data_IF_912518599409
#
_entry.id   IF_912518599409
#
_cell.length_a   1.000
_cell.length_b   1.000
_cell.length_c   1.000
_cell.angle_alpha   90.00
_cell.angle_beta   90.00
_cell.angle_gamma   90.00
#
_symmetry.space_group_name_H-M   'P 1'
#
loop_
_entity.id
_entity.type
_entity.pdbx_description
1 polymer ?
#
# COMPACT_ATOMS: atom_id res chain seq x y z
N UNK A 1 -15.35 11.58 -21.57
CA UNK A 1 -13.85 11.28 -21.79
C UNK A 1 -13.36 11.55 -23.40
N UNK A 2 -12.44 11.71 -23.52
CA UNK A 2 -11.82 12.37 -24.66
C UNK A 2 -10.53 11.06 -25.24
N UNK A 3 -10.48 10.51 -26.71
CA UNK A 3 -9.61 9.95 -27.14
C UNK A 3 -8.23 10.56 -26.66
N UNK A 4 -6.80 9.99 -26.10
CA UNK A 4 -5.42 10.43 -26.65
C UNK A 4 -5.41 11.67 -27.92
N UNK A 5 -6.40 10.92 -28.84
CA UNK A 5 -6.10 11.32 -30.34
C UNK A 5 -6.47 12.95 -30.31
N UNK A 6 -7.75 13.08 -29.65
CA UNK A 6 -8.36 14.12 -29.62
C UNK A 6 -7.67 15.45 -28.93
N UNK A 7 -7.41 14.83 -27.63
CA UNK A 7 -6.61 15.47 -26.85
C UNK A 7 -5.25 16.07 -27.50
N UNK A 8 -4.56 15.27 -28.09
CA UNK A 8 -3.22 15.67 -28.79
C UNK A 8 -3.57 16.67 -29.88
N UNK A 9 -5.01 16.65 -30.83
CA UNK A 9 -5.40 17.27 -31.74
C UNK A 9 -5.68 18.52 -31.24
N UNK A 10 -6.33 18.62 -30.41
CA UNK A 10 -7.18 20.20 -29.82
C UNK A 10 -5.55 21.04 -29.30
N UNK A 11 -4.76 19.97 -28.47
CA UNK A 11 -4.05 20.60 -27.57
C UNK A 11 -2.93 21.42 -28.23
N UNK A 12 -2.62 21.14 -30.25
CA UNK A 12 -1.93 21.53 -30.87
C UNK A 12 -2.80 22.92 -31.42
N UNK A 13 -3.92 22.63 -31.54
CA UNK A 13 -4.84 23.52 -32.06
C UNK A 13 -4.97 24.89 -31.67
N UNK A 14 -5.53 24.58 -30.26
CA UNK A 14 -5.64 25.85 -29.00
C UNK A 14 -4.60 26.93 -28.99
N UNK A 15 -5.09 28.31 -29.16
CA UNK A 15 -4.26 29.37 -29.29
C UNK A 15 -4.26 30.03 -28.02
N UNK A 16 -4.11 28.96 -26.49
CA UNK A 16 -4.11 29.42 -24.97
C UNK A 16 -2.60 29.29 -24.55
N UNK A 17 -2.51 29.72 -23.69
CA UNK A 17 -1.01 29.35 -22.68
C UNK A 17 -1.41 28.03 -21.88
N UNK A 18 -2.34 27.74 -21.86
CA UNK A 18 -2.57 26.27 -21.35
C UNK A 18 -2.14 25.50 -22.88
N UNK A 19 -2.69 25.69 -23.83
CA UNK A 19 -2.03 24.74 -24.97
C UNK A 19 -0.97 24.91 -25.76
N UNK A 20 -0.25 26.31 -25.11
CA UNK A 20 1.27 26.44 -25.82
C UNK A 20 2.01 25.46 -24.06
N UNK A 21 1.57 25.59 -23.22
CA UNK A 21 2.08 24.62 -21.82
C UNK A 21 2.35 23.39 -22.30
N UNK A 22 1.18 22.88 -22.74
CA UNK A 22 1.14 21.01 -22.99
C UNK A 22 2.00 21.42 -24.48
N UNK A 23 2.07 22.09 -25.62
CA UNK A 23 2.91 21.43 -27.14
C UNK A 23 4.55 22.09 -26.27
N UNK A 24 4.67 22.88 -25.32
CA UNK A 24 6.26 22.57 -25.03
C UNK A 24 6.65 21.34 -23.97
N UNK A 25 5.64 20.42 -23.44
CA UNK A 25 5.80 19.03 -22.67
C UNK A 25 5.74 18.35 -23.84
N UNK A 26 4.84 18.48 -24.46
CA UNK A 26 4.71 16.99 -25.38
C UNK A 26 6.09 16.76 -26.71
N UNK A 27 6.54 18.17 -27.21
CA UNK A 27 7.54 18.72 -27.82
C UNK A 27 8.68 17.77 -27.23
N UNK A 28 8.87 18.11 -25.53
CA UNK A 28 9.84 17.55 -25.25
C UNK A 28 9.66 16.08 -24.70
N UNK A 29 9.05 15.73 -24.59
CA UNK A 29 8.52 14.17 -24.44
C UNK A 29 9.28 13.69 -25.53
N UNK A 30 8.43 14.08 -27.07
CA UNK A 30 9.19 13.91 -28.18
C UNK A 30 10.29 13.56 -28.61
N UNK A 31 10.65 14.99 -28.09
CA UNK A 31 12.53 14.74 -28.54
C UNK A 31 13.13 13.55 -27.64
N UNK A 32 12.42 13.59 -26.37
CA UNK A 32 13.73 12.28 -25.54
C UNK A 32 13.75 11.37 -26.22
N UNK A 33 12.13 11.08 -26.24
CA UNK A 33 12.24 9.57 -27.06
C UNK A 33 12.48 9.43 -28.19
N UNK A 34 12.76 10.19 -29.51
CA UNK A 34 13.41 10.61 -30.82
C UNK A 34 15.14 9.87 -30.35
N UNK A 35 15.34 11.20 -29.49
CA UNK A 35 17.23 10.96 -29.04
C UNK A 35 17.53 9.41 -28.59
N UNK A 36 16.53 9.02 -27.84
CA UNK A 36 17.06 8.44 -26.91
C UNK A 36 16.54 7.14 -26.74
N UNK A 37 15.39 7.17 -28.00
CA UNK A 37 14.78 5.88 -27.99
C UNK A 37 13.94 5.16 -26.65
N UNK A 38 13.55 6.10 -25.59
CA UNK A 38 13.10 5.90 -24.36
C UNK A 38 12.18 7.48 -23.86
N UNK A 39 11.43 7.64 -23.13
CA UNK A 39 10.72 8.63 -22.18
C UNK A 39 11.07 8.16 -21.03
N UNK A 40 11.38 9.45 -20.26
CA UNK A 40 11.36 8.86 -18.67
C UNK A 40 10.48 9.43 -18.07
N UNK A 41 9.17 8.65 -17.40
CA UNK A 41 8.70 9.64 -16.19
C UNK A 41 9.67 9.70 -15.11
N UNK A 42 9.79 10.88 -14.86
CA UNK A 42 11.07 11.79 -13.57
C UNK A 42 9.74 11.26 -12.61
N UNK A 43 9.28 11.62 -12.43
CA UNK A 43 8.00 11.51 -11.12
C UNK A 43 7.93 9.79 -10.68
N UNK A 44 7.55 9.07 -11.56
CA UNK A 44 7.77 7.19 -11.27
C UNK A 44 9.12 7.03 -10.79
N UNK A 45 10.20 7.50 -11.37
CA UNK A 45 11.55 7.32 -11.06
C UNK A 45 11.85 7.75 -9.98
N UNK A 46 11.57 8.64 -9.17
CA UNK A 46 11.61 9.23 -8.15
C UNK A 46 10.88 8.55 -6.88
N UNK A 47 9.70 8.11 -7.04
CA UNK A 47 8.71 6.90 -6.19
C UNK A 47 9.12 5.81 -6.13
N UNK A 48 10.05 5.47 -7.43
CA UNK A 48 10.72 3.76 -7.45
C UNK A 48 12.04 4.12 -6.83
N UNK A 49 12.53 5.36 -6.36
CA UNK A 49 13.57 5.48 -6.07
C UNK A 49 13.49 5.37 -4.39
N UNK A 50 12.65 6.27 -3.96
CA UNK A 50 11.83 5.88 -2.65
C UNK A 50 11.65 4.44 -2.12
N UNK A 51 11.31 3.59 -3.25
CA UNK A 51 10.85 2.38 -2.63
C UNK A 51 12.08 1.28 -2.06
N UNK A 52 13.13 1.67 -3.25
CA UNK A 52 14.42 1.00 -3.44
C UNK A 52 15.32 1.80 -2.24
N UNK A 53 14.82 2.83 -1.55
CA UNK A 53 16.00 3.53 -0.08
C UNK A 53 15.77 2.54 1.32
N UNK A 54 13.68 2.26 0.93
CA UNK A 54 13.63 1.65 2.20
C UNK A 54 13.67 0.11 2.00
N UNK A 55 13.78 -0.68 0.53
CA UNK A 55 14.44 -1.79 0.73
C UNK A 55 15.65 -1.99 1.32
N UNK A 56 16.97 -1.24 0.58
CA UNK A 56 18.10 -0.99 0.69
C UNK A 56 17.88 -0.63 2.66
N UNK A 57 17.56 -0.20 3.30
CA UNK A 57 17.51 -0.22 4.47
C UNK A 57 17.69 -1.58 4.91
N UNK A 58 16.39 -2.41 4.40
CA UNK A 58 16.10 -3.94 4.91
C UNK A 58 16.71 -5.02 4.12
N UNK A 59 17.65 -4.80 3.43
CA UNK A 59 18.55 -5.77 2.57
C UNK A 59 19.08 -6.92 3.33
N UNK A 60 19.44 -6.81 4.46
CA UNK A 60 19.50 -8.16 5.51
C UNK A 60 18.89 -8.41 6.04
N UNK A 61 17.66 -8.28 5.86
CA UNK A 61 16.55 -8.77 6.24
C UNK A 61 15.41 -9.41 5.08
N UNK A 62 15.80 -8.72 4.02
CA UNK A 62 14.91 -9.51 2.44
C UNK A 62 15.77 -10.33 2.34
N UNK A 63 15.36 -11.48 1.10
CA UNK A 63 15.76 -12.04 0.20
C UNK A 63 15.24 -11.75 -1.38
N UNK A 64 15.86 -11.89 -1.98
CA UNK A 64 15.70 -11.72 -3.50
C UNK A 64 14.48 -12.05 -3.91
N UNK A 65 13.97 -13.10 -3.49
CA UNK A 65 12.62 -13.19 -3.90
C UNK A 65 11.01 -12.66 -3.09
N UNK A 66 11.51 -11.94 -2.22
CA UNK A 66 10.73 -10.90 -1.63
C UNK A 66 10.74 -9.56 -2.11
N UNK A 67 12.35 -9.28 -2.76
CA UNK A 67 12.22 -7.62 -3.05
C UNK A 67 12.30 -7.89 -4.49
N UNK A 68 11.82 -8.70 -5.19
CA UNK A 68 11.05 -8.89 -6.81
C UNK A 68 9.95 -8.68 -6.38
N UNK A 69 8.98 -9.55 -5.66
CA UNK A 69 7.93 -9.74 -5.37
C UNK A 69 7.08 -8.09 -4.72
N UNK A 70 7.78 -7.38 -4.09
CA UNK A 70 7.14 -6.15 -3.61
C UNK A 70 7.70 -5.21 -4.91
N UNK A 71 8.20 -5.16 -5.54
CA UNK A 71 8.86 -4.17 -6.93
C UNK A 71 7.63 -4.74 -8.13
N UNK A 72 7.59 -6.12 -8.16
CA UNK A 72 6.34 -6.31 -9.77
C UNK A 72 5.19 -5.53 -8.73
N UNK A 73 4.76 -6.12 -7.47
CA UNK A 73 3.41 -5.02 -7.16
C UNK A 73 3.16 -3.81 -6.97
N UNK A 74 4.58 -2.95 -7.13
CA UNK A 74 4.27 -1.54 -6.32
C UNK A 74 4.62 -1.47 -8.29
N UNK A 75 5.10 -1.90 -9.04
CA UNK A 75 4.88 -1.38 -10.45
C UNK A 75 3.76 -1.11 -10.72
N UNK A 76 2.79 -2.18 -10.96
CA UNK A 76 1.31 -1.90 -11.16
C UNK A 76 0.49 -0.58 -9.98
N UNK A 77 1.06 -0.75 -8.94
CA UNK A 77 0.30 0.77 -8.15
C UNK A 77 0.55 1.59 -8.63
N UNK A 78 2.16 1.48 -9.06
CA UNK A 78 2.88 3.19 -9.76
C UNK A 78 2.18 3.87 -10.89
N UNK A 79 1.55 2.42 -11.78
CA UNK A 79 0.56 2.86 -12.65
C UNK A 79 -0.98 3.40 -12.70
N UNK A 80 -1.48 2.94 -11.29
CA UNK A 80 -2.39 3.71 -10.90
C UNK A 80 -2.42 4.78 -9.97
N UNK A 81 -1.80 5.08 -9.33
CA UNK A 81 -1.45 6.10 -9.21
C UNK A 81 -1.17 7.07 -10.22
N UNK A 82 -0.36 7.20 -11.88
CA UNK A 82 -0.26 8.22 -12.37
C UNK A 82 -1.75 7.93 -12.75
N UNK A 83 -2.78 7.37 -12.88
CA UNK A 83 -3.77 7.76 -13.46
C UNK A 83 -4.91 8.51 -12.66
N UNK A 84 -4.27 8.01 -11.01
CA UNK A 84 -4.98 8.93 -9.94
C UNK A 84 -5.10 10.45 -10.21
N UNK A 85 -3.24 10.81 -10.33
CA UNK A 85 -2.63 12.31 -10.59
C UNK A 85 -3.60 12.66 -11.92
N UNK A 86 -3.31 11.79 -12.71
CA UNK A 86 -4.24 12.71 -14.23
C UNK A 86 -6.21 12.54 -13.73
N UNK A 87 -6.36 12.15 -13.06
CA UNK A 87 -8.05 12.28 -12.88
C UNK A 87 -8.81 11.35 -13.54
N UNK A 88 -7.55 10.31 -14.21
CA UNK A 88 -8.40 9.46 -14.72
C UNK A 88 -8.75 7.74 -14.08
N UNK A 89 -8.15 7.84 -12.77
CA UNK A 89 -8.81 6.77 -12.13
C UNK A 89 -10.50 7.00 -12.06
N UNK A 90 -11.00 5.64 -12.42
CA UNK A 90 -12.58 5.34 -11.34
C UNK A 90 -11.88 5.03 -10.25
N UNK A 91 -12.16 5.37 -8.86
CA UNK A 91 -11.79 5.05 -8.11
C UNK A 91 -12.83 3.11 -8.17
N UNK A 92 -11.62 2.36 -7.99
CA UNK A 92 -12.46 0.84 -7.85
C UNK A 92 -13.32 0.96 -6.40
N UNK A 93 -14.62 0.83 -7.04
CA UNK A 93 -15.98 1.34 -6.30
C UNK A 93 -15.17 -0.30 -4.72
N UNK A 94 -14.65 0.34 -3.80
CA UNK A 94 -14.01 -0.44 -2.45
C UNK A 94 -15.18 -0.73 -2.17
N UNK A 95 -15.26 -2.22 -2.04
CA UNK A 95 -16.07 -3.00 -1.16
C UNK A 95 -16.31 -2.08 0.36
N UNK A 96 -17.50 -1.81 0.58
CA UNK A 96 -17.63 -1.40 2.02
C UNK A 96 -17.18 -3.00 3.29
N UNK A 97 -16.31 -2.22 3.99
CA UNK A 97 -15.77 -3.08 4.75
C UNK A 97 -17.33 -3.78 5.65
N UNK A 98 -17.44 -4.83 5.12
CA UNK A 98 -18.99 -5.88 6.04
C UNK A 98 -18.59 -6.20 7.74
N UNK A 99 -17.27 -6.44 8.05
CA UNK A 99 -17.07 -6.81 9.36
C UNK A 99 -15.98 -6.21 10.21
N UNK A 100 -16.37 -5.66 11.39
CA UNK A 100 -15.83 -4.87 11.95
C UNK A 100 -15.06 -5.20 13.28
N UNK A 101 -13.21 -5.81 13.02
CA UNK A 101 -12.51 -6.11 13.73
C UNK A 101 -13.04 -5.78 15.02
N UNK A 102 -12.65 -6.40 16.30
CA UNK A 102 -12.78 -5.56 17.79
C UNK A 102 -11.26 -6.16 18.05
N UNK A 103 -11.20 -5.43 19.18
CA UNK A 103 -9.99 -5.63 20.51
C UNK A 103 -9.99 -6.85 21.47
N UNK A 104 -11.40 -7.15 21.41
CA UNK A 104 -11.48 -8.77 21.77
C UNK A 104 -10.79 -10.06 21.02
N UNK A 105 -11.13 -9.97 19.75
CA UNK A 105 -10.77 -10.40 18.86
C UNK A 105 -9.89 -10.78 18.52
N UNK A 106 -9.03 -10.12 18.18
CA UNK A 106 -7.30 -9.49 18.16
C UNK A 106 -6.65 -10.37 19.36
N UNK A 107 -6.93 -10.14 20.36
CA UNK A 107 -6.51 -10.83 21.59
C UNK A 107 -6.69 -11.95 21.83
N UNK A 108 -8.34 -12.54 21.47
CA UNK A 108 -8.29 -14.06 21.22
C UNK A 108 -7.48 -14.63 20.11
N UNK A 109 -7.16 -14.20 19.35
CA UNK A 109 -6.37 -14.87 17.85
C UNK A 109 -4.93 -14.64 18.60
N UNK A 110 -4.14 -13.82 19.52
CA UNK A 110 -3.11 -13.89 20.11
C UNK A 110 -2.67 -14.63 20.87
N UNK A 111 -3.64 -15.13 21.75
CA UNK A 111 -3.47 -15.83 22.62
C UNK A 111 -3.41 -16.95 22.25
N UNK A 112 -4.20 -17.77 21.25
CA UNK A 112 -4.06 -19.14 21.05
C UNK A 112 -2.58 -19.19 19.68
N UNK A 113 -2.27 -18.23 19.14
CA UNK A 113 -0.80 -17.73 18.28
C UNK A 113 0.05 -18.61 19.24
N UNK A 114 -0.06 -17.63 21.13
CA UNK A 114 0.84 -17.05 21.94
C UNK A 114 0.90 -18.71 22.46
N UNK A 115 0.11 -19.74 22.51
CA UNK A 115 0.35 -21.57 23.33
C UNK A 115 1.40 -22.06 22.30
N UNK A 116 1.85 -21.88 20.98
CA UNK A 116 2.49 -22.39 19.88
C UNK A 116 3.72 -21.65 20.10
N UNK A 117 3.95 -20.88 20.74
CA UNK A 117 5.10 -19.74 20.35
C UNK A 117 6.32 -20.30 21.11
N UNK A 118 7.36 -20.24 21.38
CA UNK A 118 8.65 -20.41 22.08
C UNK A 118 8.84 -19.52 23.06
N UNK A 119 8.48 -18.05 23.13
CA UNK A 119 9.10 -17.18 23.81
C UNK A 119 7.28 -17.02 25.17
N UNK A 120 8.15 -16.75 26.06
CA UNK A 120 6.80 -16.08 27.13
C UNK A 120 6.61 -15.02 27.16
N UNK A 121 7.05 -14.30 26.28
CA UNK A 121 7.01 -13.06 25.88
C UNK A 121 5.76 -12.24 25.14
N UNK A 122 5.79 -13.70 24.22
CA UNK A 122 5.05 -13.15 22.90
C UNK A 122 3.20 -12.75 23.49
N UNK A 123 3.14 -11.81 22.29
CA UNK A 123 2.00 -11.23 22.55
C UNK A 123 1.61 -10.39 24.04
N UNK A 124 2.69 -10.75 24.74
CA UNK A 124 2.25 -9.65 25.77
C UNK A 124 2.81 -8.19 25.34
N UNK A 125 1.11 -7.70 25.87
CA UNK A 125 1.15 -5.72 25.53
C UNK A 125 2.14 -4.65 26.46
N UNK A 126 2.53 -4.10 25.81
CA UNK A 126 4.05 -2.89 26.51
C UNK A 126 3.05 -2.31 27.41
N UNK A 127 1.57 -1.58 26.68
CA UNK A 127 0.60 -0.22 27.08
C UNK A 127 -0.50 -0.44 25.69
N UNK A 128 -1.40 0.60 25.80
CA UNK A 128 -3.08 0.56 25.20
C UNK A 128 -2.31 0.74 23.63
N UNK A 129 -1.31 0.78 23.28
CA UNK A 129 -0.96 0.97 21.94
C UNK A 129 -1.74 0.17 20.85
N UNK A 130 -1.92 -1.20 21.17
CA UNK A 130 -2.67 -1.82 20.21
C UNK A 130 -3.75 -1.98 20.40
N UNK A 131 -4.70 -1.37 21.26
CA UNK A 131 -5.97 -1.16 21.35
C UNK A 131 -6.19 0.30 20.31
N UNK A 132 -5.28 1.05 20.71
CA UNK A 132 -5.34 2.76 20.06
C UNK A 132 -4.99 2.08 18.11
N UNK A 133 -4.30 0.73 17.95
CA UNK A 133 -3.92 0.73 16.82
C UNK A 133 -5.16 -0.09 15.87
N UNK A 134 -6.18 -0.72 16.43
CA UNK A 134 -7.24 -1.24 16.25
C UNK A 134 -8.27 -0.17 15.95
N UNK A 135 -8.15 0.82 16.69
CA UNK A 135 -9.08 1.74 17.20
C UNK A 135 -8.80 2.96 15.96
N UNK A 136 -7.99 3.39 15.84
CA UNK A 136 -7.50 4.60 15.05
C UNK A 136 -7.72 3.75 13.02
N UNK A 137 -8.08 2.20 12.73
CA UNK A 137 -8.68 1.98 11.47
C UNK A 137 -10.23 2.62 11.31
N UNK A 138 -10.85 2.95 12.24
CA UNK A 138 -12.02 2.98 12.52
C UNK A 138 -12.74 4.24 12.63
N UNK A 139 -11.48 5.40 12.71
CA UNK A 139 -11.54 6.83 13.03
C UNK A 139 -12.59 7.14 12.00
N UNK A 140 -13.85 8.16 12.63
CA UNK A 140 -14.59 8.87 11.87
C UNK A 140 -14.00 10.72 11.91
N UNK A 141 -14.30 11.03 11.23
CA UNK A 141 -14.15 12.82 10.96
C UNK A 141 -15.09 13.43 10.42
N UNK A 142 -15.97 14.16 11.10
CA UNK A 142 -17.43 14.81 10.35
C UNK A 142 -18.43 13.89 10.01
N UNK A 143 -18.08 12.88 10.49
CA UNK A 143 -19.40 11.94 9.98
C UNK A 143 -19.06 11.02 8.77
N UNK A 144 -17.49 11.37 8.26
CA UNK A 144 -17.07 10.33 7.60
C UNK A 144 -15.47 9.53 7.87
N UNK A 145 -15.79 8.25 7.15
CA UNK A 145 -14.56 7.39 7.31
C UNK A 145 -13.26 7.90 7.24
N UNK A 146 -11.97 8.00 8.35
CA UNK A 146 -10.75 8.78 7.46
C UNK A 146 -10.14 7.57 6.93
N UNK A 147 -10.54 6.42 6.55
CA UNK A 147 -10.12 5.24 5.91
C UNK A 147 -11.84 4.31 5.06
N UNK A 148 -11.87 4.94 4.01
CA UNK A 148 -13.52 4.31 3.89
C UNK A 148 -14.10 3.37 3.65
N UNK A 149 -12.12 3.02 2.41
CA UNK A 149 -12.39 1.42 1.65
C UNK A 149 -11.59 0.33 2.87
N UNK A 150 -12.20 -0.57 2.52
CA UNK A 150 -11.73 -2.01 2.89
C UNK A 150 -10.44 -2.20 2.74
N UNK A 151 -9.88 -2.13 1.62
CA UNK A 151 -8.32 -1.83 1.27
C UNK A 151 -7.78 -0.77 2.13
N UNK A 152 -7.88 0.33 2.40
CA UNK A 152 -7.57 1.01 3.25
C UNK A 152 -7.31 0.99 4.73
N UNK A 153 -8.65 0.07 5.21
CA UNK A 153 -8.46 -0.15 6.59
C UNK A 153 -7.60 -1.37 6.77
N UNK A 154 -7.48 -2.14 5.67
CA UNK A 154 -6.95 -3.27 5.89
C UNK A 154 -5.18 -2.71 5.36
N UNK A 155 -5.15 -2.23 4.83
CA UNK A 155 -3.27 -1.68 4.66
C UNK A 155 -2.90 -0.49 6.13
N UNK A 156 -3.75 0.10 6.64
CA UNK A 156 -3.81 0.66 7.95
C UNK A 156 -3.40 -0.23 9.03
N UNK A 157 -4.36 -1.03 8.97
CA UNK A 157 -4.17 -1.85 9.75
C UNK A 157 -2.76 -2.69 10.30
N UNK A 158 -2.59 -2.93 8.94
CA UNK A 158 -1.18 -4.13 9.20
C UNK A 158 -0.17 -2.90 9.56
N UNK A 159 -0.25 -2.23 8.57
CA UNK A 159 0.87 -0.71 9.13
C UNK A 159 0.75 0.11 10.66
N UNK A 160 -0.59 -0.11 11.20
CA UNK A 160 -0.54 0.42 12.75
C UNK A 160 0.20 -0.75 13.63
N UNK A 161 -0.65 -1.89 13.45
CA UNK A 161 -0.11 -2.96 14.26
C UNK A 161 1.70 -3.14 14.34
N UNK A 162 2.25 -3.22 12.68
CA UNK A 162 3.11 -3.11 13.06
C UNK A 162 3.85 -2.44 13.79
N UNK A 163 3.98 -1.07 13.16
CA UNK A 163 4.33 0.05 13.14
C UNK A 163 4.78 0.59 15.07
N UNK A 164 3.69 0.52 15.56
CA UNK A 164 3.55 0.69 16.99
C UNK A 164 4.34 -0.12 18.11
N UNK A 165 4.76 -1.56 17.68
CA UNK A 165 5.56 -2.29 18.35
C UNK A 165 4.73 -2.36 19.58
N UNK A 166 3.31 -2.31 19.59
CA UNK A 166 2.95 -3.12 20.79
C UNK A 166 2.90 -4.25 22.20
N UNK A 167 3.74 -4.84 21.63
CA UNK A 167 4.28 -6.40 21.78
C UNK A 167 5.55 -6.45 22.55
N UNK A 168 5.66 -6.97 23.57
CA UNK A 168 7.29 -7.64 23.91
C UNK A 168 7.75 -8.39 23.06
N UNK A 169 7.34 -9.09 22.48
CA UNK A 169 7.70 -9.75 21.22
C UNK A 169 6.25 -10.29 19.91
N UNK A 170 6.85 -11.42 18.92
CA UNK A 170 5.97 -11.23 17.85
C UNK A 170 5.26 -10.59 17.06
N UNK A 171 5.49 -8.99 17.05
CA UNK A 171 4.90 -8.16 16.43
C UNK A 171 4.85 -8.29 15.14
N UNK A 172 5.58 -8.35 14.50
CA UNK A 172 5.48 -8.78 13.04
C UNK A 172 4.55 -10.11 12.66
N UNK A 173 4.48 -11.16 13.67
CA UNK A 173 3.96 -12.07 13.33
C UNK A 173 2.07 -11.94 14.01
N UNK A 174 1.80 -11.40 14.64
CA UNK A 174 0.87 -10.91 15.06
C UNK A 174 0.13 -9.96 14.12
N UNK A 175 0.74 -8.76 13.54
CA UNK A 175 0.09 -8.04 12.65
C UNK A 175 0.33 -8.59 11.47
N UNK A 176 1.16 -9.30 11.20
CA UNK A 176 0.76 -10.50 9.81
C UNK A 176 -0.79 -11.19 9.85
N UNK A 177 -1.00 -11.88 10.81
CA UNK A 177 -2.04 -13.06 11.07
C UNK A 177 -3.45 -12.27 11.70
N UNK A 178 -3.21 -10.69 12.23
CA UNK A 178 -4.35 -9.82 12.38
C UNK A 178 -4.70 -9.67 10.64
N UNK A 179 -4.17 -9.04 9.73
CA UNK A 179 -4.34 -8.58 8.34
C UNK A 179 -4.75 -9.75 8.17
N UNK A 180 -4.22 -10.51 8.09
CA UNK A 180 -4.68 -11.48 6.77
C UNK A 180 -6.05 -12.13 7.78
N UNK A 181 -6.37 -12.27 9.08
CA UNK A 181 -7.86 -12.47 9.61
C UNK A 181 -8.41 -11.20 9.18
N UNK A 182 -8.53 -10.16 9.35
CA UNK A 182 -9.17 -8.99 8.47
C UNK A 182 -9.59 -9.12 6.90
N UNK A 183 -8.53 -9.43 6.25
CA UNK A 183 -9.17 -9.80 4.86
C UNK A 183 -9.50 -11.03 4.48
N UNK A 184 -9.54 -12.28 5.27
CA UNK A 184 -10.52 -13.61 5.34
C UNK A 184 -11.60 -13.00 5.97
N UNK A 185 -12.19 -12.42 7.04
CA UNK A 185 -13.18 -12.06 7.47
C UNK A 185 -14.44 -11.31 6.63
N UNK A 186 -13.88 -10.07 5.46
CA UNK A 186 -13.82 -9.48 4.92
C UNK A 186 -14.29 -10.03 3.38
N UNK A 187 -14.02 -11.22 3.29
CA UNK A 187 -14.11 -11.91 2.32
C UNK A 187 -12.86 -11.68 0.66
N UNK A 188 -12.20 -10.85 1.15
CA UNK A 188 -10.96 -10.31 0.29
C UNK A 188 -9.16 -11.10 0.22
N UNK A 189 -9.33 -11.96 1.18
CA UNK A 189 -8.25 -12.87 1.22
C UNK A 189 -7.74 -13.62 0.01
N UNK A 190 -8.91 -14.27 -0.64
CA UNK A 190 -8.72 -15.14 -1.80
C UNK A 190 -9.67 -14.63 -3.39
N UNK A 191 -8.93 -14.63 -4.10
CA UNK A 191 -9.36 -14.23 -5.56
C UNK A 191 -10.75 -15.12 -6.02
N UNK A 192 -11.11 -15.19 -7.44
CA UNK A 192 -12.48 -16.07 -7.63
C UNK A 192 -11.87 -17.27 -8.07
N UNK A 193 -10.63 -17.66 -8.31
CA UNK A 193 -9.72 -18.61 -8.50
C UNK A 193 -9.40 -19.29 -7.22
N UNK A 194 -9.71 -19.31 -5.74
CA UNK A 194 -9.41 -19.67 -4.83
C UNK A 194 -7.90 -19.23 -4.48
N UNK A 195 -6.58 -18.19 -5.42
CA UNK A 195 -5.72 -18.29 -4.97
C UNK A 195 -5.63 -17.31 -3.80
N UNK A 196 -4.60 -16.84 -2.93
CA UNK A 196 -4.12 -15.81 -2.01
C UNK A 196 -3.71 -14.80 -2.38
N UNK A 197 -4.52 -13.40 -2.79
CA UNK A 197 -4.44 -12.30 -2.89
C UNK A 197 -2.79 -11.76 -2.45
N UNK A 198 -2.30 -12.19 -1.81
CA UNK A 198 -1.07 -11.71 -0.76
C UNK A 198 -0.16 -12.68 -1.04
N UNK A 199 0.80 -13.20 -1.81
CA UNK A 199 1.56 -14.41 -1.25
C UNK A 199 2.83 -14.09 0.07
N UNK A 200 2.79 -15.07 1.03
CA UNK A 200 3.04 -15.05 2.00
C UNK A 200 4.77 -14.20 2.41
N UNK A 201 5.34 -14.37 1.26
CA UNK A 201 7.02 -13.75 1.16
C UNK A 201 6.78 -12.10 0.59
N UNK A 202 5.38 -11.73 0.12
CA UNK A 202 5.43 -10.46 0.03
C UNK A 202 4.78 -10.20 1.56
N UNK A 203 3.78 -10.56 2.34
CA UNK A 203 3.42 -10.30 3.58
C UNK A 203 4.39 -10.08 4.39
N UNK A 204 5.72 -10.81 4.43
CA UNK A 204 6.88 -10.88 5.33
C UNK A 204 7.98 -9.75 4.56
N UNK A 205 7.93 -9.44 3.67
CA UNK A 205 8.48 -8.26 3.19
C UNK A 205 7.92 -6.67 3.31
N UNK A 206 6.72 -7.00 3.54
CA UNK A 206 5.50 -5.64 4.14
C UNK A 206 6.10 -5.21 5.47
N UNK A 207 5.85 -6.07 6.10
CA UNK A 207 6.24 -6.29 7.72
C UNK A 207 7.47 -5.56 7.99
N UNK A 208 8.70 -5.82 7.57
CA UNK A 208 9.97 -5.70 7.32
C UNK A 208 10.46 -4.06 7.31
N UNK A 209 9.33 -3.82 5.79
CA UNK A 209 9.59 -2.48 5.43
C UNK A 209 9.10 -1.48 6.12
N UNK A 210 7.86 -1.89 6.89
CA UNK A 210 6.68 -1.24 7.66
C UNK A 210 7.75 -0.62 9.16
N UNK A 211 8.07 -1.56 9.66
CA UNK A 211 9.01 -1.76 10.70
C UNK A 211 10.31 -0.50 10.45
N UNK A 212 10.64 -0.50 9.26
CA UNK A 212 12.26 -0.10 8.95
C UNK A 212 11.98 1.35 8.85
N UNK A 213 10.18 1.56 8.16
CA UNK A 213 9.65 3.25 6.99
C UNK A 213 9.91 4.03 8.25
N UNK A 214 9.84 5.33 7.50
CA UNK A 214 9.76 6.46 8.78
C UNK A 214 8.18 7.02 9.17
N UNK A 215 8.60 7.77 9.77
CA UNK A 215 7.10 7.98 9.94
C UNK A 215 6.37 9.13 8.56
N UNK A 216 7.30 9.82 8.32
CA UNK A 216 6.83 10.09 6.49
C UNK A 216 6.71 9.73 5.39
N UNK A 217 6.85 8.33 5.61
CA UNK A 217 6.84 7.41 4.58
C UNK A 217 5.43 6.29 5.01
N UNK A 218 4.55 7.06 5.78
CA UNK A 218 3.19 6.07 5.96
C UNK A 218 2.27 6.03 4.52
N UNK A 219 2.06 7.15 4.11
CA UNK A 219 1.31 7.25 2.72
C UNK A 219 1.77 6.32 1.84
N UNK A 220 2.88 6.00 1.48
CA UNK A 220 3.91 5.63 0.80
C UNK A 220 3.60 3.92 0.96
N UNK A 221 3.85 3.58 2.21
CA UNK A 221 3.62 1.96 2.81
C UNK A 221 2.12 1.52 3.22
N UNK A 222 1.40 2.60 2.99
CA UNK A 222 -0.13 2.16 2.53
C UNK A 222 -0.56 1.93 1.26
N UNK A 223 0.16 2.73 0.52
CA UNK A 223 -0.42 2.95 -1.42
C UNK A 223 0.31 1.46 -1.44
N UNK A 224 1.83 1.16 -0.87
CA UNK A 224 2.37 -0.28 -1.40
C UNK A 224 1.23 -1.62 -1.13
N UNK A 225 1.16 -1.46 0.09
CA UNK A 225 -0.02 -2.57 1.03
C UNK A 225 -1.20 -2.88 0.20
N UNK A 226 -2.07 -1.52 -0.25
CA UNK A 226 -2.81 -1.67 -0.86
C UNK A 226 -2.84 -2.48 -2.13
N UNK A 227 -2.22 -2.17 -2.64
CA UNK A 227 -1.87 -2.90 -4.19
C UNK A 227 -1.48 -3.99 -4.14
N UNK A 228 -1.10 -4.42 -3.10
CA UNK A 228 -0.84 -6.06 -3.22
C UNK A 228 -2.19 -6.64 -2.81
N UNK A 229 -3.30 -6.63 -2.53
CA UNK A 229 -4.55 -7.01 -2.04
C UNK A 229 -5.67 -6.45 -2.88
#
# INVERSE_FOLDING_TARGET
FYSLDVIISVGYRVKSQRGTQFRIWATSVLKQYIIKGYAINDQRLQQLGEVIRIMKRTQNALDAKQVLSVIENYNTALTLLDDYDHQCMQRPKGSEATYVLTYEECRNIIDQMRFNADSDLFGHEKDDSFKGSIGNVYQSFAGEDVYPTLQEKAANLLYFVTKNHSFSDGNKRIAATIFLYFLDKNGILYDEDGQKRIADHTLVALTIMIAESRTEEKEMMVSIIMNCI
#
